data_IF_202308738042
#
_entry.id   IF_202308738042
#
_cell.length_a   1.000
_cell.length_b   1.000
_cell.length_c   1.000
_cell.angle_alpha   90.00
_cell.angle_beta   90.00
_cell.angle_gamma   90.00
#
_symmetry.space_group_name_H-M   'P 1'
#
loop_
_entity.id
_entity.type
_entity.pdbx_description
1 polymer ?
#
# COMPACT_ATOMS: atom_id res chain seq x y z
N UNK A 1 0.55 -25.04 -20.00
CA UNK A 1 0.33 -23.82 -20.33
C UNK A 1 -0.98 -22.61 -19.64
N UNK A 2 -2.29 -23.18 -19.87
CA UNK A 2 -3.14 -22.57 -18.87
C UNK A 2 -2.76 -22.01 -17.46
N UNK A 3 -2.25 -23.15 -16.67
CA UNK A 3 -1.22 -22.29 -15.48
C UNK A 3 -0.33 -20.90 -15.43
N UNK A 4 0.37 -20.66 -16.63
CA UNK A 4 1.04 -19.94 -16.85
C UNK A 4 0.22 -18.97 -17.35
N UNK A 5 -0.45 -18.77 -18.26
CA UNK A 5 -1.86 -17.84 -18.31
C UNK A 5 -2.06 -17.17 -16.65
N UNK A 6 -2.40 -18.08 -16.33
CA UNK A 6 -3.23 -17.77 -14.71
C UNK A 6 -2.52 -17.32 -13.94
N UNK A 7 -1.40 -17.59 -13.74
CA UNK A 7 0.04 -16.59 -12.85
C UNK A 7 -0.14 -15.32 -13.60
N UNK A 8 0.43 -15.29 -14.88
CA UNK A 8 0.65 -14.02 -15.02
C UNK A 8 -0.57 -13.24 -15.45
N UNK A 9 -1.90 -13.40 -15.30
CA UNK A 9 -3.05 -12.97 -14.87
C UNK A 9 -3.02 -11.90 -13.63
N UNK A 10 -2.82 -13.39 -12.65
CA UNK A 10 -2.63 -12.89 -11.08
C UNK A 10 -1.76 -11.71 -10.93
N UNK A 11 -0.43 -11.93 -11.59
CA UNK A 11 0.61 -11.07 -11.38
C UNK A 11 0.22 -9.23 -11.75
N UNK A 12 -0.38 -9.40 -12.76
CA UNK A 12 -0.93 -7.91 -13.57
C UNK A 12 -2.05 -7.31 -12.68
N UNK A 13 -2.83 -8.28 -11.92
CA UNK A 13 -3.83 -7.94 -11.22
C UNK A 13 -3.43 -7.38 -9.90
N UNK A 14 -2.32 -8.20 -9.09
CA UNK A 14 -1.72 -7.74 -8.26
C UNK A 14 -0.75 -5.92 -8.25
N UNK A 15 0.16 -6.50 -9.50
CA UNK A 15 0.75 -4.74 -9.95
C UNK A 15 -0.44 -3.91 -10.17
N UNK A 16 -1.41 -4.19 -11.13
CA UNK A 16 -2.67 -3.30 -10.82
C UNK A 16 -3.45 -2.38 -10.16
N UNK A 17 -3.61 -3.31 -8.97
CA UNK A 17 -4.64 -3.19 -7.91
C UNK A 17 -3.33 -2.44 -6.95
N UNK A 18 -2.03 -2.58 -7.01
CA UNK A 18 -1.27 -2.19 -5.92
C UNK A 18 -0.39 -0.85 -6.43
N UNK A 19 -0.65 -0.35 -7.65
CA UNK A 19 -0.11 0.88 -8.39
C UNK A 19 -1.47 1.80 -8.18
N UNK A 20 -2.76 1.55 -7.53
CA UNK A 20 -3.60 2.38 -7.34
C UNK A 20 -3.43 2.43 -5.82
N UNK A 21 -2.99 1.81 -4.88
CA UNK A 21 -2.90 2.15 -3.55
C UNK A 21 -2.36 3.44 -3.10
N UNK A 22 -3.05 4.00 -2.13
CA UNK A 22 -2.67 5.56 -2.02
C UNK A 22 -1.38 5.48 -1.50
N UNK A 23 0.18 5.42 -2.15
CA UNK A 23 0.82 5.27 -1.48
C UNK A 23 1.83 6.36 -2.06
N UNK A 24 2.90 7.47 -1.84
CA UNK A 24 3.19 8.77 -1.98
C UNK A 24 4.35 8.48 -3.47
N UNK A 25 4.82 7.00 -3.61
CA UNK A 25 5.54 6.97 -4.56
C UNK A 25 4.82 6.07 -5.94
N UNK A 26 3.63 5.39 -6.07
CA UNK A 26 2.73 5.07 -6.78
C UNK A 26 1.76 5.79 -7.35
N UNK A 27 1.45 5.49 -8.40
CA UNK A 27 0.26 6.37 -9.08
C UNK A 27 -1.03 6.54 -8.33
N UNK A 28 -1.89 5.33 -7.68
CA UNK A 28 -2.63 5.70 -6.88
C UNK A 28 -2.14 7.05 -5.86
N UNK A 29 -1.14 7.11 -5.17
CA UNK A 29 -0.56 8.22 -4.76
C UNK A 29 -0.41 10.05 -4.79
N UNK A 30 -0.20 9.90 -6.61
CA UNK A 30 -0.36 10.86 -7.16
C UNK A 30 -1.73 11.15 -7.85
N UNK A 31 -3.00 10.25 -8.11
CA UNK A 31 -4.14 10.44 -8.26
C UNK A 31 -4.89 11.02 -7.24
N UNK A 32 -4.93 10.37 -5.56
CA UNK A 32 -5.21 10.79 -4.96
C UNK A 32 -4.85 12.08 -4.29
N UNK A 33 -3.27 12.63 -4.62
CA UNK A 33 -3.17 13.79 -4.08
C UNK A 33 -4.01 15.00 -5.07
N UNK A 34 -3.70 14.85 -6.71
CA UNK A 34 -4.31 15.62 -7.40
C UNK A 34 -5.84 15.58 -7.39
N UNK A 35 -6.31 14.62 -7.18
CA UNK A 35 -7.50 14.91 -6.65
C UNK A 35 -8.18 15.75 -5.73
N UNK A 36 -7.45 15.73 -4.50
CA UNK A 36 -7.74 16.46 -3.46
C UNK A 36 -7.56 18.00 -3.54
N UNK A 37 -5.92 18.44 -4.50
CA UNK A 37 -5.64 19.32 -4.97
C UNK A 37 -6.97 20.27 -5.57
N UNK A 38 -7.62 19.52 -6.94
CA UNK A 38 -9.00 19.76 -7.83
C UNK A 38 -10.09 19.87 -6.79
N UNK A 39 -9.57 19.50 -5.49
CA UNK A 39 -11.34 19.55 -4.77
C UNK A 39 -10.86 20.83 -3.54
N UNK A 40 -9.70 21.56 -4.17
CA UNK A 40 -9.71 22.51 -2.98
C UNK A 40 -8.14 22.36 -2.17
N UNK A 41 -8.14 21.32 -1.91
CA UNK A 41 -6.64 21.42 -0.91
C UNK A 41 -5.58 22.39 -1.36
N UNK A 42 -4.53 21.88 -0.56
CA UNK A 42 -3.44 22.88 -0.74
C UNK A 42 -2.36 21.34 -1.20
N UNK A 43 -1.11 20.99 -2.18
CA UNK A 43 -0.65 20.41 -2.57
C UNK A 43 -0.07 19.75 -1.26
N UNK A 44 0.47 20.67 -0.46
CA UNK A 44 1.06 20.11 1.15
C UNK A 44 0.00 19.46 2.03
N UNK A 45 -0.71 19.72 2.02
CA UNK A 45 -2.01 18.87 2.72
C UNK A 45 -2.85 17.87 2.34
N UNK A 46 -2.69 18.15 0.87
CA UNK A 46 -2.70 16.72 0.18
C UNK A 46 -1.80 15.67 0.17
N UNK A 47 -0.79 16.27 0.07
CA UNK A 47 0.90 15.26 0.75
C UNK A 47 0.03 14.28 1.86
N UNK A 48 0.00 15.44 2.91
CA UNK A 48 0.01 14.64 4.47
C UNK A 48 -1.68 13.87 4.33
N UNK A 49 -2.59 13.67 3.59
CA UNK A 49 -3.36 12.93 3.77
C UNK A 49 -2.92 11.82 3.20
N UNK A 50 -2.36 11.83 1.75
CA UNK A 50 -1.93 10.75 1.02
C UNK A 50 -0.61 9.57 2.25
N UNK A 51 0.04 10.38 2.79
CA UNK A 51 1.01 9.72 3.78
C UNK A 51 0.14 9.34 5.15
N UNK A 52 -0.64 9.77 5.69
CA UNK A 52 -2.14 9.45 6.65
C UNK A 52 -2.97 8.02 6.00
N UNK A 53 -2.98 8.17 4.71
CA UNK A 53 -3.94 7.06 4.25
C UNK A 53 -3.26 5.95 3.59
N UNK A 54 -1.61 6.03 3.54
CA UNK A 54 -0.67 4.89 3.50
C UNK A 54 -0.28 4.37 4.60
N UNK A 55 0.29 4.72 6.08
CA UNK A 55 0.19 4.40 6.91
C UNK A 55 -1.58 3.87 7.96
N UNK A 56 -2.77 4.19 7.17
CA UNK A 56 -4.09 3.00 7.64
C UNK A 56 -4.05 2.04 6.87
N UNK A 57 -3.24 2.25 5.43
CA UNK A 57 -2.94 0.67 4.72
C UNK A 57 -1.62 -0.24 5.25
N UNK A 58 -0.93 0.15 5.65
CA UNK A 58 0.01 -0.73 6.69
C UNK A 58 -0.46 -0.68 7.95
N UNK A 59 -1.41 0.13 8.43
CA UNK A 59 -1.92 -0.70 9.38
C UNK A 59 -3.00 -2.01 9.42
N UNK A 60 -3.96 -1.66 8.21
CA UNK A 60 -4.74 -2.62 7.64
C UNK A 60 -3.86 -3.83 7.73
N UNK A 61 -2.81 -3.88 6.67
CA UNK A 61 -2.61 -4.82 6.38
C UNK A 61 -1.57 -5.95 7.82
N UNK A 62 -0.58 -4.76 8.65
CA UNK A 62 -0.38 -5.27 9.68
C UNK A 62 -1.65 -6.42 10.37
N UNK A 63 -2.60 -5.65 10.48
CA UNK A 63 -3.89 -6.36 11.12
C UNK A 63 -4.31 -7.57 10.59
N UNK A 64 -4.28 -7.94 9.39
CA UNK A 64 -4.09 -8.99 9.00
C UNK A 64 -2.84 -10.18 9.00
N UNK A 65 -1.76 -9.67 9.06
CA UNK A 65 -0.46 -10.52 9.26
C UNK A 65 -0.51 -10.91 10.90
N UNK A 66 -1.48 -9.76 11.63
CA UNK A 66 -2.03 -10.35 13.26
C UNK A 66 -2.43 -11.11 12.97
N UNK A 67 -3.70 -11.38 12.99
CA UNK A 67 -4.67 -12.25 12.31
C UNK A 67 -4.46 -13.61 11.64
N UNK A 68 -3.44 -13.43 10.45
CA UNK A 68 -2.68 -15.14 10.46
C UNK A 68 -2.36 -15.55 11.41
N UNK A 69 -0.74 -14.88 12.32
CA UNK A 69 -0.62 -15.78 13.80
C UNK A 69 -1.41 -16.39 13.81
N UNK A 70 -2.87 -15.68 14.43
CA UNK A 70 -4.14 -16.78 15.11
C UNK A 70 -4.20 -17.54 14.80
N UNK A 71 -4.30 -17.99 13.07
CA UNK A 71 -4.44 -18.88 12.66
C UNK A 71 -2.88 -20.01 12.28
N UNK A 72 -2.39 -19.67 12.98
CA UNK A 72 -0.90 -20.49 12.64
C UNK A 72 -0.17 -20.63 11.35
N UNK A 73 -0.32 -19.46 10.51
CA UNK A 73 0.54 -19.21 8.98
C UNK A 73 1.21 -18.46 8.94
N UNK A 74 2.26 -18.74 9.63
CA UNK A 74 3.31 -18.05 10.17
C UNK A 74 3.94 -17.22 8.43
N UNK A 75 3.87 -17.79 7.90
CA UNK A 75 4.35 -17.27 6.12
C UNK A 75 3.66 -16.30 6.24
N UNK A 76 2.55 -16.41 5.61
CA UNK A 76 1.56 -14.91 5.54
C UNK A 76 1.67 -14.37 6.65
N UNK A 77 2.06 -14.37 7.84
CA UNK A 77 1.96 -13.26 8.98
C UNK A 77 3.41 -12.87 8.96
N UNK A 78 4.40 -13.18 8.47
CA UNK A 78 5.67 -12.73 8.09
C UNK A 78 5.61 -11.46 6.31
N UNK A 79 4.83 -12.11 5.94
CA UNK A 79 4.77 -11.25 4.41
C UNK A 79 3.98 -9.87 4.81
N UNK A 80 2.68 -10.27 5.76
CA UNK A 80 2.09 -8.96 5.70
C UNK A 80 2.44 -8.07 6.98
N UNK A 81 3.38 -8.74 8.08
CA UNK A 81 3.82 -7.59 8.70
C UNK A 81 5.28 -7.00 8.58
N UNK A 82 5.92 -7.67 7.59
CA UNK A 82 7.00 -6.90 6.81
C UNK A 82 6.42 -5.89 5.76
N UNK A 83 5.61 -6.04 5.08
CA UNK A 83 5.00 -4.98 4.30
C UNK A 83 4.27 -3.68 5.21
N UNK A 84 3.93 -3.89 5.99
CA UNK A 84 2.94 -3.12 6.77
C UNK A 84 4.08 -2.22 7.51
N UNK A 85 5.00 -2.88 8.06
CA UNK A 85 6.33 -2.22 8.35
C UNK A 85 6.54 -1.13 7.61
N UNK A 86 7.23 -1.78 6.19
CA UNK A 86 7.40 -0.40 4.88
C UNK A 86 6.59 0.52 4.29
N UNK A 87 5.08 0.12 4.77
CA UNK A 87 3.77 1.44 4.12
C UNK A 87 4.45 2.13 5.53
N UNK A 88 4.20 1.82 6.66
CA UNK A 88 3.97 2.65 8.00
C UNK A 88 5.35 3.63 7.89
N UNK A 89 6.35 2.89 7.61
CA UNK A 89 7.78 3.77 7.61
C UNK A 89 8.11 5.04 6.69
N UNK A 90 7.31 4.30 5.19
CA UNK A 90 7.17 5.68 4.15
C UNK A 90 5.75 6.71 4.64
N UNK A 91 5.27 6.30 5.06
CA UNK A 91 4.04 7.16 5.19
C UNK A 91 4.26 8.22 6.73
N UNK A 92 5.37 7.62 7.89
CA UNK A 92 6.27 8.29 8.62
C UNK A 92 7.01 9.34 8.06
N UNK A 93 7.62 9.19 6.82
CA UNK A 93 8.74 9.91 6.26
C UNK A 93 9.72 9.14 6.64
N UNK A 94 10.05 8.07 7.42
CA UNK A 94 11.57 7.66 7.83
C UNK A 94 12.07 6.94 6.64
N UNK A 95 11.04 6.16 5.96
CA UNK A 95 12.15 5.85 4.60
C UNK A 95 12.14 6.54 3.53
N UNK A 96 12.80 7.61 3.16
CA UNK A 96 13.05 8.36 1.78
C UNK A 96 13.45 7.35 0.44
N UNK A 97 12.76 7.19 0.27
CA UNK A 97 12.75 6.52 -1.33
C UNK A 97 12.93 7.44 -2.55
N UNK A 98 14.11 7.55 -2.83
CA UNK A 98 15.02 8.27 -4.08
C UNK A 98 15.04 8.07 -5.35
#
# INVERSE_FOLDING_TARGET
>A
MRDFFTAQCWMHAIFGFGSLAPIPFVDGGSILKWTMVERGQTPEQADENVKEANIVLGGLIGGVGLVSLLFKKWWLALGCLVMAAQFVAIGLGKLKIK
#
